data_IF_983044560630
#
_entry.id   IF_983044560630
#
_cell.length_a   1.000
_cell.length_b   1.000
_cell.length_c   1.000
_cell.angle_alpha   90.00
_cell.angle_beta   90.00
_cell.angle_gamma   90.00
#
_symmetry.space_group_name_H-M   'P 1'
#
loop_
_entity.id
_entity.type
_entity.pdbx_description
1 polymer ?
#
# COMPACT_ATOMS: atom_id res chain seq x y z
N UNK A 1 25.53 50.49 -1.23
CA UNK A 1 24.86 50.31 -0.46
C UNK A 1 23.56 49.33 -0.57
N UNK A 2 22.59 49.42 -1.73
CA UNK A 2 22.36 48.92 -2.86
C UNK A 2 22.49 47.40 -2.91
N UNK A 3 23.36 47.14 -3.15
CA UNK A 3 24.27 45.75 -3.59
C UNK A 3 24.17 44.88 -2.63
N UNK A 4 24.09 45.11 -0.94
CA UNK A 4 24.15 44.19 -0.10
C UNK A 4 22.70 43.50 0.14
N UNK A 5 22.40 44.99 -0.05
CA UNK A 5 20.52 44.62 -0.29
C UNK A 5 20.33 43.61 -1.21
N UNK A 6 20.40 43.33 -2.66
CA UNK A 6 20.14 42.56 -3.64
C UNK A 6 20.50 41.62 -3.39
N UNK A 7 21.89 41.31 -2.89
CA UNK A 7 22.18 39.68 -2.80
C UNK A 7 21.73 39.14 -1.18
N UNK A 8 21.21 39.95 -0.34
CA UNK A 8 20.75 39.12 0.81
C UNK A 8 19.33 38.90 0.43
N UNK A 9 18.29 39.86 -0.46
CA UNK A 9 17.49 39.07 -1.50
C UNK A 9 17.04 37.99 -2.04
N UNK A 10 18.48 38.01 -2.64
CA UNK A 10 18.23 37.14 -3.92
C UNK A 10 18.79 35.62 -2.84
N UNK A 11 19.58 35.45 -2.06
CA UNK A 11 19.94 34.64 -0.70
C UNK A 11 18.57 34.36 -0.31
N UNK A 12 17.55 35.17 0.54
CA UNK A 12 16.18 35.01 1.23
C UNK A 12 15.06 34.18 0.24
N UNK A 13 15.66 34.84 -0.68
CA UNK A 13 14.69 33.38 -1.85
C UNK A 13 14.99 32.50 -2.22
N UNK A 14 16.27 32.25 -2.92
CA UNK A 14 16.72 30.88 -2.92
C UNK A 14 16.64 30.00 -1.29
N UNK A 15 17.23 30.21 -0.31
CA UNK A 15 16.76 29.59 1.15
C UNK A 15 15.33 29.39 1.06
N UNK A 16 14.34 30.25 0.87
CA UNK A 16 12.72 30.02 0.67
C UNK A 16 12.39 29.09 0.08
N UNK A 17 12.90 28.36 -1.11
CA UNK A 17 12.61 27.99 -2.61
C UNK A 17 13.47 26.55 -1.71
N UNK A 18 14.50 26.36 -1.11
CA UNK A 18 14.66 25.35 -0.50
C UNK A 18 14.01 24.68 0.38
N UNK A 19 13.67 25.22 1.12
CA UNK A 19 13.10 24.93 2.51
C UNK A 19 11.59 24.33 2.07
N UNK A 20 11.05 25.15 0.91
CA UNK A 20 9.29 24.58 0.23
C UNK A 20 9.75 23.25 -0.26
N UNK A 21 11.05 23.06 -1.37
CA UNK A 21 11.41 22.03 -1.79
C UNK A 21 11.71 20.61 -0.66
N UNK A 22 12.21 20.51 0.26
CA UNK A 22 12.22 19.97 1.57
C UNK A 22 11.02 19.58 2.19
N UNK A 23 10.53 20.69 2.45
CA UNK A 23 8.94 20.17 2.78
C UNK A 23 8.30 18.98 2.29
N UNK A 24 8.08 19.52 0.62
CA UNK A 24 7.35 18.69 -0.44
C UNK A 24 8.41 17.48 -0.25
N UNK A 25 9.62 17.29 -0.23
CA UNK A 25 10.18 16.11 -0.12
C UNK A 25 9.79 15.42 0.84
N UNK A 26 9.81 15.56 2.22
CA UNK A 26 9.23 14.68 3.56
C UNK A 26 8.02 14.90 3.38
N UNK A 27 6.89 15.47 2.63
CA UNK A 27 5.81 15.00 2.77
C UNK A 27 5.45 13.51 1.84
N UNK A 28 6.13 13.86 0.84
CA UNK A 28 6.70 12.52 -0.51
C UNK A 28 6.90 11.55 0.33
N UNK A 29 8.33 11.33 1.21
CA UNK A 29 8.82 10.21 1.68
C UNK A 29 7.70 9.28 2.98
N UNK A 30 6.87 10.17 3.74
CA UNK A 30 5.94 9.48 4.55
C UNK A 30 4.80 9.02 3.78
N UNK A 31 4.57 9.76 2.39
CA UNK A 31 3.57 9.01 2.30
C UNK A 31 4.42 7.96 1.06
N UNK A 32 4.88 7.65 0.75
CA UNK A 32 6.00 6.67 0.11
C UNK A 32 6.02 5.63 1.00
N UNK A 33 6.43 6.00 2.33
CA UNK A 33 6.65 4.81 3.14
C UNK A 33 5.12 4.19 3.97
N UNK A 34 4.04 5.25 3.41
CA UNK A 34 2.71 4.39 3.97
C UNK A 34 2.52 3.12 2.97
N UNK A 35 2.67 3.92 1.95
CA UNK A 35 2.68 2.77 0.54
C UNK A 35 3.72 1.70 0.47
N UNK A 36 4.48 1.70 0.97
CA UNK A 36 5.36 0.33 1.12
C UNK A 36 4.77 -0.54 2.21
N UNK A 37 4.30 -0.05 3.53
CA UNK A 37 3.58 -0.72 4.45
C UNK A 37 2.81 -1.25 3.93
N UNK A 38 1.77 -0.84 3.39
CA UNK A 38 0.62 -1.38 2.70
C UNK A 38 0.64 -2.43 1.80
N UNK A 39 1.40 -2.08 0.55
CA UNK A 39 2.70 -3.46 0.03
C UNK A 39 3.00 -4.68 0.81
N UNK A 40 3.87 -4.79 1.92
CA UNK A 40 4.05 -5.53 3.05
C UNK A 40 2.97 -6.06 3.36
N UNK A 41 1.84 -5.37 4.07
CA UNK A 41 0.36 -5.94 4.71
C UNK A 41 -0.70 -6.93 3.49
N UNK A 42 -0.13 -6.63 1.80
CA UNK A 42 -0.81 -6.93 1.35
C UNK A 42 -0.44 -8.62 0.99
N UNK A 43 1.03 -8.61 0.51
CA UNK A 43 2.17 -9.46 0.52
C UNK A 43 1.76 -10.92 2.02
N UNK A 44 1.81 -10.13 3.11
CA UNK A 44 1.65 -11.39 4.13
C UNK A 44 0.71 -11.48 3.90
N UNK A 45 -0.92 -10.71 3.90
CA UNK A 45 -1.89 -11.44 3.91
C UNK A 45 -2.08 -12.77 2.96
N UNK A 46 -1.60 -12.28 1.58
CA UNK A 46 -1.55 -13.49 0.30
C UNK A 46 -0.65 -14.30 1.05
N UNK A 47 0.48 -14.06 1.49
CA UNK A 47 1.63 -15.23 2.05
C UNK A 47 0.85 -16.15 3.39
N UNK A 48 0.32 -15.44 3.66
CA UNK A 48 -0.70 -16.71 4.75
C UNK A 48 -1.54 -16.94 4.17
N UNK A 49 -1.81 -16.86 3.17
CA UNK A 49 -3.07 -17.26 2.22
C UNK A 49 -2.79 -18.62 2.01
N UNK A 50 -1.70 -18.37 1.25
CA UNK A 50 -0.72 -19.54 0.58
C UNK A 50 -0.22 -21.00 1.26
N UNK A 51 0.23 -20.26 3.16
CA UNK A 51 1.06 -21.03 3.93
C UNK A 51 -0.10 -21.70 4.31
N UNK A 52 -1.31 -21.28 4.82
CA UNK A 52 -2.16 -22.12 4.95
C UNK A 52 -2.94 -23.39 4.15
N UNK A 53 -2.71 -22.80 2.87
CA UNK A 53 -3.34 -24.20 1.92
C UNK A 53 -4.88 -24.17 1.95
N UNK A 54 -5.36 -22.97 2.74
CA UNK A 54 -6.75 -22.95 2.88
C UNK A 54 -7.31 -22.31 1.55
N UNK A 55 -8.88 -23.11 1.03
CA UNK A 55 -9.75 -22.61 -0.27
C UNK A 55 -10.67 -21.59 0.30
N UNK A 56 -9.95 -20.59 -0.08
CA UNK A 56 -10.76 -19.24 0.41
C UNK A 56 -12.28 -19.26 0.13
N UNK A 57 -13.02 -18.76 0.96
CA UNK A 57 -14.24 -18.79 0.00
C UNK A 57 -14.82 -17.38 -1.29
N UNK A 58 -15.71 -17.49 -1.35
CA UNK A 58 -16.22 -16.45 -2.37
C UNK A 58 -16.80 -15.07 -1.47
N UNK A 59 -16.43 -13.97 -1.44
CA UNK A 59 -16.93 -12.60 -0.92
C UNK A 59 -15.83 -11.80 -1.33
N UNK A 60 -16.32 -10.96 0.36
CA UNK A 60 -15.47 -10.24 0.34
C UNK A 60 -15.09 -10.03 2.35
N UNK A 61 -13.88 -9.82 2.71
CA UNK A 61 -13.41 -10.07 4.25
C UNK A 61 -12.63 -8.80 4.52
N UNK A 62 -13.22 -8.01 5.13
CA UNK A 62 -12.38 -6.94 6.04
C UNK A 62 -11.43 -7.05 7.40
N UNK A 63 -10.11 -6.59 7.79
CA UNK A 63 -9.41 -7.21 8.77
C UNK A 63 -8.27 -6.25 8.96
N UNK A 64 -8.30 -6.15 10.36
CA UNK A 64 -6.79 -4.97 10.89
C UNK A 64 -5.16 -5.83 10.09
N UNK A 65 -5.12 -5.08 9.69
CA UNK A 65 -3.32 -5.36 9.55
C UNK A 65 -2.05 -4.55 9.02
N UNK A 66 -2.20 -3.92 10.52
CA UNK A 66 -1.79 -2.73 10.97
C UNK A 66 -0.10 -3.35 10.90
N UNK A 67 0.53 -2.27 10.81
CA UNK A 67 2.48 -2.42 10.18
C UNK A 67 3.06 -1.42 11.30
N UNK A 68 3.48 -2.05 12.66
CA UNK A 68 3.54 -0.81 13.65
C UNK A 68 2.93 -0.05 14.03
N UNK A 69 3.21 1.21 14.25
CA UNK A 69 2.16 2.69 14.50
C UNK A 69 1.11 2.81 13.08
N UNK A 70 1.45 2.31 12.09
CA UNK A 70 0.75 2.45 10.78
C UNK A 70 -0.75 1.93 10.43
N UNK A 71 -1.87 2.53 11.29
CA UNK A 71 -3.13 1.77 10.91
C UNK A 71 -3.24 1.29 9.63
N UNK A 72 -3.80 -0.01 9.20
CA UNK A 72 -4.37 -0.43 8.00
C UNK A 72 -5.03 -1.41 7.87
N UNK A 73 -6.16 -1.12 6.64
CA UNK A 73 -7.28 -2.20 6.99
C UNK A 73 -7.45 -2.87 5.61
N UNK A 74 -7.26 -4.16 5.87
CA UNK A 74 -7.38 -5.18 4.27
C UNK A 74 -8.40 -5.02 4.28
N UNK A 75 -8.66 -5.66 3.03
CA UNK A 75 -10.10 -6.35 2.43
C UNK A 75 -9.66 -7.05 1.45
N UNK A 76 -9.36 -8.35 1.71
CA UNK A 76 -9.62 -9.53 0.78
C UNK A 76 -10.79 -10.26 -0.02
N UNK A 77 -10.89 -9.88 -1.57
CA UNK A 77 -11.90 -9.60 -2.19
C UNK A 77 -11.74 -11.32 -3.21
N UNK A 78 -12.73 -12.35 -2.95
CA UNK A 78 -12.28 -13.45 -3.67
C UNK A 78 -13.15 -13.21 -4.56
N UNK A 79 -13.76 -13.93 -5.66
CA UNK A 79 -14.40 -13.84 -6.88
C UNK A 79 -13.98 -15.29 -7.50
N UNK A 80 -14.89 -16.19 -8.47
CA UNK A 80 -14.92 -17.23 -8.77
C UNK A 80 -14.05 -16.90 -10.57
N UNK A 81 -13.47 -18.34 -10.92
CA UNK A 81 -12.73 -17.97 -12.05
C UNK A 81 -13.50 -19.03 -13.01
N UNK A 82 -13.41 -18.65 -14.75
CA UNK A 82 -13.84 -19.35 -15.43
C UNK A 82 -13.56 -20.79 -15.21
N UNK A 83 -12.21 -20.85 -14.40
CA UNK A 83 -11.76 -22.33 -13.84
C UNK A 83 -12.44 -22.56 -12.23
N UNK A 84 -13.25 -23.54 -12.25
CA UNK A 84 -13.90 -23.83 -11.12
C UNK A 84 -12.88 -23.92 -10.26
N UNK A 85 -11.61 -24.68 -10.67
CA UNK A 85 -10.38 -25.28 -9.39
C UNK A 85 -9.45 -24.04 -8.92
N UNK A 86 -9.74 -23.06 -9.90
CA UNK A 86 -9.04 -21.49 -9.54
C UNK A 86 -10.31 -20.42 -8.72
N UNK A 87 -9.53 -19.97 -7.67
CA UNK A 87 -10.08 -18.31 -7.13
C UNK A 87 -9.20 -17.45 -7.35
N UNK A 88 -9.38 -16.32 -7.90
CA UNK A 88 -8.81 -14.89 -7.92
C UNK A 88 -9.27 -14.14 -6.62
N UNK A 89 -8.44 -13.92 -6.20
CA UNK A 89 -7.99 -13.27 -4.50
C UNK A 89 -7.39 -11.79 -5.14
N UNK A 90 -7.86 -10.94 -4.50
CA UNK A 90 -7.44 -9.50 -4.28
C UNK A 90 -7.15 -8.83 -2.96
N UNK A 91 -6.46 -8.48 -2.53
CA UNK A 91 -6.07 -7.73 -1.24
C UNK A 91 -5.89 -6.22 -1.64
N UNK A 92 -6.79 -5.77 -0.91
CA UNK A 92 -6.71 -3.83 -1.36
C UNK A 92 -6.48 -3.68 0.36
N UNK A 93 -5.41 -2.89 -0.07
CA UNK A 93 -5.07 -2.36 1.65
C UNK A 93 -5.28 -0.79 1.79
N UNK A 94 -6.42 -0.15 2.71
CA UNK A 94 -6.85 1.22 2.77
C UNK A 94 -6.21 1.70 4.07
N UNK A 95 -6.06 3.15 4.83
CA UNK A 95 -5.70 3.65 5.88
C UNK A 95 -7.06 4.65 6.20
N UNK A 96 -7.52 4.12 7.37
CA UNK A 96 -8.79 5.08 8.05
C UNK A 96 -8.44 6.81 7.41
N UNK A 97 -9.55 7.41 7.27
CA UNK A 97 -9.27 8.82 7.38
C UNK A 97 -8.79 9.01 5.79
N UNK A 98 -8.02 8.33 5.19
CA UNK A 98 -7.65 8.26 4.15
C UNK A 98 -8.54 8.44 2.84
N UNK A 99 -8.75 8.62 1.78
CA UNK A 99 -9.12 8.28 0.74
C UNK A 99 -8.65 7.30 0.23
N UNK A 100 -9.26 6.37 -1.09
CA UNK A 100 -8.17 5.60 -1.75
C UNK A 100 -7.70 4.33 -1.41
N UNK A 101 -7.25 3.10 -2.36
CA UNK A 101 -6.00 2.31 -2.06
C UNK A 101 -4.96 2.53 -1.71
N UNK A 102 -3.74 1.90 -1.12
CA UNK A 102 -2.83 2.57 -0.97
C UNK A 102 -2.02 1.08 -1.35
N UNK A 103 -2.14 0.67 -1.45
CA UNK A 103 -1.48 -0.81 -2.11
C UNK A 103 -2.94 -1.54 -2.84
N UNK A 104 -2.50 -2.71 -3.67
CA UNK A 104 -3.55 -4.07 -4.00
C UNK A 104 -2.48 -4.71 -4.95
N UNK A 105 -2.92 -5.73 -4.25
CA UNK A 105 -2.44 -7.10 -5.12
C UNK A 105 -3.15 -8.16 -4.92
N UNK A 106 -3.21 -9.00 -6.19
CA UNK A 106 -3.97 -9.85 -7.06
C UNK A 106 -3.21 -11.00 -7.25
N UNK A 107 -3.59 -12.39 -6.83
CA UNK A 107 -3.30 -13.69 -6.79
C UNK A 107 -4.32 -14.03 -7.45
N UNK A 108 -3.85 -16.08 -7.53
CA UNK A 108 -4.67 -17.11 -8.52
C UNK A 108 -4.09 -18.13 -7.50
N UNK A 109 -5.31 -18.89 -6.55
CA UNK A 109 -5.18 -19.81 -5.68
C UNK A 109 -5.90 -21.21 -6.27
N UNK A 110 -4.70 -22.38 -6.13
CA UNK A 110 -5.70 -23.70 -7.15
C UNK A 110 -6.50 -24.04 -5.61
N UNK A 111 -7.03 -25.24 -6.35
CA UNK A 111 -7.98 -26.17 -5.40
C UNK A 111 -6.83 -27.38 -5.59
N UNK A 112 -6.11 -27.31 -3.96
CA UNK A 112 -5.11 -28.67 -4.25
C UNK A 112 -5.52 -30.00 -3.71
N UNK A 113 -7.18 -29.80 -3.02
CA UNK A 113 -7.71 -31.09 -2.86
C UNK A 113 -7.91 -32.03 -4.20
N UNK A 114 -7.76 -31.15 -5.69
CA UNK A 114 -8.37 -31.93 -6.89
C UNK A 114 -7.13 -31.97 -7.90
N UNK A 115 -5.48 -32.07 -7.01
CA UNK A 115 -4.90 -32.65 -8.17
C UNK A 115 -4.70 -33.92 -8.07
N UNK A 116 -4.89 -34.71 -9.09
CA UNK A 116 -4.36 -35.98 -9.25
C UNK A 116 -2.82 -36.20 -9.16
N UNK A 117 -2.72 -37.42 -8.58
CA UNK A 117 -1.20 -37.76 -8.35
C UNK A 117 -0.60 -38.51 -9.53
#
# INVERSE_FOLDING_TARGET
MIEVLVALAIIAVALAASIRAVGTMATNASDLHHRLLAGWSADNALAQLRLTHAWPQIGDQSFDCSQGNVQLVCTQSVSATPNPVFRRVRVSVSMPGRSGVLAQMVTVIANETSRPL
#
